data_IF_946541339882
#
_entry.id   IF_946541339882
#
_cell.length_a   1.000
_cell.length_b   1.000
_cell.length_c   1.000
_cell.angle_alpha   90.00
_cell.angle_beta   90.00
_cell.angle_gamma   90.00
#
_symmetry.space_group_name_H-M   'P 1'
#
loop_
_entity.id
_entity.type
_entity.pdbx_description
1 polymer ?
#
# COMPACT_ATOMS: atom_id res chain seq x y z
N UNK A 1 -17.82 3.32 5.31
CA UNK A 1 -17.74 3.10 6.97
C UNK A 1 -17.81 1.51 6.50
N UNK A 2 -17.34 0.92 7.22
CA UNK A 2 -17.19 -0.64 7.20
C UNK A 2 -18.40 -1.34 7.98
N UNK A 3 -18.73 -2.17 7.58
CA UNK A 3 -20.24 -3.08 8.21
C UNK A 3 -20.07 -3.95 9.42
N UNK A 4 -20.64 -4.62 10.37
CA UNK A 4 -20.24 -5.37 11.05
C UNK A 4 -19.97 -6.72 9.67
N UNK A 5 -20.34 -7.11 8.63
CA UNK A 5 -20.07 -8.60 8.29
C UNK A 5 -18.89 -7.80 7.18
N UNK A 6 -18.02 -6.46 7.70
CA UNK A 6 -16.93 -6.86 6.59
C UNK A 6 -16.82 -5.55 5.59
N UNK A 7 -17.95 -5.55 5.53
CA UNK A 7 -18.37 -4.90 3.92
C UNK A 7 -18.60 -3.53 3.91
N UNK A 8 -18.04 -2.68 2.72
CA UNK A 8 -18.07 -1.24 2.74
C UNK A 8 -19.65 -0.57 2.20
N UNK A 9 -19.90 0.33 3.24
CA UNK A 9 -21.15 0.93 3.25
C UNK A 9 -20.88 2.20 3.50
N UNK A 10 -22.29 3.21 3.06
CA UNK A 10 -21.76 4.37 2.75
C UNK A 10 -23.22 4.98 3.14
N UNK A 11 -23.40 5.95 3.98
CA UNK A 11 -24.12 7.00 4.14
C UNK A 11 -24.59 8.26 3.25
N UNK A 12 -25.18 7.66 2.25
CA UNK A 12 -25.36 9.05 1.05
C UNK A 12 -26.63 9.80 1.06
N UNK A 13 -26.62 10.87 0.24
CA UNK A 13 -27.98 11.85 0.14
C UNK A 13 -28.58 11.65 -1.22
N UNK A 14 -29.80 11.33 -1.58
CA UNK A 14 -30.40 11.28 -2.55
C UNK A 14 -31.42 12.47 -2.91
N UNK A 15 -31.39 12.62 -4.34
CA UNK A 15 -32.48 13.98 -4.39
C UNK A 15 -33.62 13.10 -3.93
N UNK A 16 -33.67 11.79 -3.96
CA UNK A 16 -35.32 11.54 -4.29
C UNK A 16 -36.12 10.51 -3.12
N UNK A 17 -34.64 10.24 -2.23
CA UNK A 17 -34.79 9.24 -1.16
C UNK A 17 -34.81 9.60 0.47
N UNK A 18 -33.79 11.28 0.12
CA UNK A 18 -32.82 11.34 1.05
C UNK A 18 -31.69 10.95 1.64
N UNK A 19 -31.28 10.76 2.73
CA UNK A 19 -30.30 9.86 3.43
C UNK A 19 -30.68 8.42 2.87
N UNK A 20 -29.63 7.91 2.81
CA UNK A 20 -30.21 6.76 2.41
C UNK A 20 -28.59 5.81 2.65
N UNK A 21 -28.36 4.79 3.13
CA UNK A 21 -27.46 3.90 2.96
C UNK A 21 -27.54 2.97 1.52
N UNK A 22 -25.96 3.19 1.38
CA UNK A 22 -25.47 2.41 0.08
C UNK A 22 -24.88 1.35 0.28
N UNK A 23 -25.27 0.00 0.24
CA UNK A 23 -24.54 -0.74 0.05
C UNK A 23 -23.02 -1.16 -1.20
N UNK A 24 -21.66 -0.79 -1.05
CA UNK A 24 -20.80 -1.30 -1.78
C UNK A 24 -20.28 -2.61 -1.96
N UNK A 25 -20.32 -3.47 -0.80
CA UNK A 25 -20.00 -4.61 -0.79
C UNK A 25 -18.54 -4.59 -0.29
N UNK A 26 -17.38 -5.54 -0.65
CA UNK A 26 -16.58 -6.47 -0.38
C UNK A 26 -15.53 -6.97 -2.05
N UNK A 27 -14.29 -6.45 -2.34
CA UNK A 27 -13.67 -6.85 -3.52
C UNK A 27 -13.99 -8.20 -3.75
N UNK A 28 -13.82 -9.42 -3.04
CA UNK A 28 -14.08 -10.52 -3.15
C UNK A 28 -14.74 -11.25 -1.95
N UNK A 29 -15.28 -11.96 -2.01
CA UNK A 29 -16.25 -13.09 -1.09
C UNK A 29 -15.22 -13.63 -0.29
N UNK A 30 -13.87 -14.06 -0.45
CA UNK A 30 -12.98 -14.50 0.53
C UNK A 30 -12.51 -13.20 1.20
N UNK A 31 -12.47 -11.97 1.54
CA UNK A 31 -11.98 -10.93 1.62
C UNK A 31 -13.06 -10.43 2.36
N UNK A 32 -12.71 -9.58 3.54
CA UNK A 32 -13.78 -8.65 4.17
C UNK A 32 -12.25 -7.43 4.59
N UNK A 33 -13.32 -6.18 4.44
CA UNK A 33 -12.78 -4.90 4.66
C UNK A 33 -12.32 -4.75 6.01
N UNK A 34 -11.21 -4.19 6.02
CA UNK A 34 -10.72 -4.14 7.74
C UNK A 34 -10.16 -3.11 8.03
N UNK A 35 -10.43 -2.52 9.19
CA UNK A 35 -10.02 -0.65 9.82
C UNK A 35 -11.07 0.32 9.11
N UNK A 36 -9.99 1.50 9.24
CA UNK A 36 -11.46 2.77 8.66
C UNK A 36 -11.16 2.80 7.31
N UNK A 37 -11.96 2.93 6.27
CA UNK A 37 -11.86 3.19 5.05
C UNK A 37 -11.11 4.39 4.82
N UNK A 38 -10.02 4.56 4.23
CA UNK A 38 -8.76 5.61 3.86
C UNK A 38 -9.97 7.16 3.33
N UNK A 39 -8.65 8.06 2.92
CA UNK A 39 -9.41 9.20 2.22
C UNK A 39 -10.37 9.26 1.10
N UNK A 40 -11.03 9.66 0.71
CA UNK A 40 -11.56 10.16 -0.55
C UNK A 40 -11.05 10.66 -1.60
N UNK A 41 -10.09 10.30 -2.80
CA UNK A 41 -9.26 11.26 -4.00
C UNK A 41 -10.60 11.31 -5.09
N UNK A 42 -10.63 12.23 -6.03
CA UNK A 42 -11.50 12.89 -6.84
C UNK A 42 -12.73 13.19 -6.49
N UNK A 43 -13.36 12.58 -5.22
CA UNK A 43 -14.82 12.93 -4.74
C UNK A 43 -15.50 11.03 -5.04
N UNK A 44 -14.62 10.29 -5.80
CA UNK A 44 -14.94 9.21 -6.89
C UNK A 44 -14.26 7.70 -6.39
N UNK A 45 -13.08 7.71 -5.70
CA UNK A 45 -12.76 6.40 -5.60
C UNK A 45 -11.92 6.70 -3.72
N UNK A 46 -11.27 5.71 -3.37
CA UNK A 46 -10.72 5.63 -1.94
C UNK A 46 -10.22 4.02 -1.53
N UNK A 47 -9.72 3.56 -1.03
CA UNK A 47 -8.61 3.02 -0.49
C UNK A 47 -9.15 1.96 0.83
N UNK A 48 -8.61 0.57 0.59
CA UNK A 48 -9.29 -0.07 1.96
C UNK A 48 -8.64 -1.22 2.00
N UNK A 49 -8.28 -1.86 3.25
CA UNK A 49 -7.41 -2.95 3.56
C UNK A 49 -8.63 -4.13 3.80
N UNK A 50 -8.21 -5.19 2.86
CA UNK A 50 -8.61 -6.69 3.24
C UNK A 50 -7.92 -7.22 4.26
N UNK A 51 -9.06 -8.32 4.60
CA UNK A 51 -8.26 -8.66 5.62
C UNK A 51 -6.93 -9.94 5.40
N UNK A 52 -7.06 -10.46 4.03
CA UNK A 52 -5.49 -11.00 3.37
C UNK A 52 -4.06 -10.03 3.37
N UNK A 53 -4.75 -8.63 3.85
CA UNK A 53 -3.51 -7.34 3.84
C UNK A 53 -2.95 -7.19 2.83
N UNK A 54 -4.06 -7.37 1.62
CA UNK A 54 -3.78 -6.56 0.59
C UNK A 54 -4.74 -5.31 0.57
N UNK A 55 -4.26 -4.39 -0.31
CA UNK A 55 -5.09 -2.70 -0.53
C UNK A 55 -5.86 -2.86 -2.11
N UNK A 56 -7.12 -2.41 -1.63
CA UNK A 56 -8.15 -2.29 -2.66
C UNK A 56 -9.03 -1.25 -2.67
N UNK A 57 -8.63 -0.19 -4.18
CA UNK A 57 -9.34 0.69 -4.44
C UNK A 57 -10.76 0.08 -4.91
N UNK A 58 -11.71 0.96 -4.57
CA UNK A 58 -13.27 1.20 -4.52
C UNK A 58 -13.28 2.12 -5.60
N UNK A 59 -13.53 2.40 -6.85
CA UNK A 59 -13.61 3.73 -7.43
C UNK A 59 -14.61 3.65 -8.26
N UNK A 60 -15.46 4.55 -9.40
CA UNK A 60 -16.52 5.03 -10.16
C UNK A 60 -15.98 4.90 -11.14
N UNK A 61 -16.11 3.89 -12.17
CA UNK A 61 -15.58 4.28 -13.54
C UNK A 61 -17.21 4.23 -14.23
N UNK A 62 -16.87 5.28 -15.02
CA UNK A 62 -18.15 5.98 -15.58
C UNK A 62 -19.27 6.73 -14.76
N UNK A 63 -20.42 5.36 -14.67
CA UNK A 63 -21.49 5.26 -13.79
C UNK A 63 -21.21 4.09 -12.66
N UNK A 64 -20.61 3.07 -13.43
CA UNK A 64 -20.32 1.61 -12.55
C UNK A 64 -19.26 1.89 -11.76
N UNK A 65 -19.80 1.28 -10.01
CA UNK A 65 -18.82 0.61 -9.05
C UNK A 65 -18.24 -0.23 -9.53
N UNK A 66 -16.95 -0.29 -9.11
CA UNK A 66 -15.51 -1.15 -9.35
C UNK A 66 -14.99 -1.38 -8.23
N UNK A 67 -14.41 -2.63 -8.17
CA UNK A 67 -12.98 -2.86 -7.40
C UNK A 67 -11.58 -2.79 -8.10
N UNK A 68 -11.02 -2.31 -7.78
CA UNK A 68 -8.96 -3.03 -8.04
C UNK A 68 -7.99 -2.97 -7.28
N UNK A 69 -7.90 -4.46 -7.06
CA UNK A 69 -6.76 -5.31 -6.30
C UNK A 69 -5.02 -4.32 -6.27
N UNK A 70 -4.57 -3.70 -5.32
CA UNK A 70 -3.12 -3.24 -5.85
C UNK A 70 -2.30 -3.93 -5.27
N UNK A 71 -2.69 -5.00 -4.53
CA UNK A 71 -1.98 -6.35 -3.47
C UNK A 71 -1.46 -5.73 -2.57
N UNK A 72 -0.13 -5.49 -2.25
CA UNK A 72 0.79 -4.89 -1.06
C UNK A 72 1.75 -4.86 -2.04
N UNK A 73 2.76 -3.97 -1.38
CA UNK A 73 4.11 -3.39 -2.19
C UNK A 73 5.11 -4.21 -2.34
N UNK A 74 5.60 -4.68 -3.80
CA UNK A 74 6.44 -5.59 -3.52
C UNK A 74 7.89 -4.86 -3.61
N UNK A 75 8.77 -5.14 -3.02
CA UNK A 75 10.10 -4.94 -3.18
C UNK A 75 11.33 -6.18 -3.76
N UNK A 76 11.16 -6.00 -4.94
CA UNK A 76 12.15 -6.76 -5.86
C UNK A 76 13.42 -7.35 -4.83
N UNK A 77 13.61 -8.13 -4.18
CA UNK A 77 13.94 -8.78 -3.13
C UNK A 77 15.96 -8.47 -3.95
N UNK A 78 16.90 -7.98 -3.51
CA UNK A 78 18.14 -7.51 -3.91
C UNK A 78 18.91 -8.91 -4.85
N UNK A 79 18.33 -9.89 -4.99
CA UNK A 79 18.52 -11.34 -5.63
C UNK A 79 17.72 -11.30 -6.90
N UNK A 80 16.54 -10.91 -7.24
CA UNK A 80 16.18 -10.64 -8.24
C UNK A 80 16.72 -9.32 -8.95
N UNK A 81 17.29 -8.40 -8.38
CA UNK A 81 18.07 -7.00 -9.03
C UNK A 81 19.30 -7.78 -9.48
N UNK A 82 19.81 -8.49 -8.51
CA UNK A 82 21.28 -9.36 -9.05
C UNK A 82 21.13 -10.10 -10.17
N UNK A 83 20.18 -10.97 -10.55
CA UNK A 83 19.59 -11.69 -11.82
C UNK A 83 19.25 -10.73 -13.33
N UNK A 84 18.51 -9.51 -12.61
CA UNK A 84 18.05 -8.59 -13.55
C UNK A 84 19.56 -7.96 -14.36
N UNK A 85 20.28 -7.49 -13.33
CA UNK A 85 21.60 -6.87 -13.63
C UNK A 85 23.06 -8.18 -14.37
N UNK A 86 22.77 -9.56 -14.16
CA UNK A 86 23.70 -10.50 -14.95
C UNK A 86 23.40 -10.00 -16.62
N UNK A 87 22.34 -10.02 -17.11
CA UNK A 87 22.23 -9.42 -18.76
C UNK A 87 23.10 -8.73 -19.26
N UNK A 88 23.74 -7.21 -18.54
CA UNK A 88 24.82 -6.40 -19.29
C UNK A 88 25.84 -6.16 -18.57
N UNK A 89 26.47 -6.38 -19.17
CA UNK A 89 28.39 -5.59 -18.86
C UNK A 89 29.28 -5.67 -17.49
N UNK A 90 29.92 -6.90 -17.20
CA UNK A 90 31.23 -6.62 -16.70
C UNK A 90 31.91 -5.22 -16.35
N UNK A 91 32.44 -5.22 -14.92
CA UNK A 91 33.43 -4.48 -14.15
C UNK A 91 32.68 -3.22 -13.69
N UNK A 92 32.64 -3.00 -12.44
CA UNK A 92 33.25 -2.29 -11.45
C UNK A 92 33.20 -2.83 -9.95
N UNK A 93 34.78 -2.82 -9.33
CA UNK A 93 34.66 -3.53 -7.82
C UNK A 93 33.64 -3.92 -7.48
N UNK A 94 33.44 -5.26 -7.02
CA UNK A 94 32.54 -6.23 -5.94
C UNK A 94 33.49 -6.34 -4.60
N UNK A 95 33.87 -5.49 -4.04
CA UNK A 95 34.47 -5.87 -2.62
C UNK A 95 34.26 -5.27 -1.73
N UNK A 96 33.23 -4.07 -1.30
CA UNK A 96 32.93 -3.32 -0.19
C UNK A 96 31.45 -3.92 0.05
N UNK A 97 30.49 -4.22 -0.79
CA UNK A 97 29.32 -4.43 -0.45
C UNK A 97 28.70 -5.57 0.03
N UNK A 98 29.54 -6.41 0.62
CA UNK A 98 29.50 -7.70 1.30
C UNK A 98 29.64 -7.99 2.77
N UNK A 99 29.90 -6.55 3.21
CA UNK A 99 30.01 -6.64 4.83
C UNK A 99 29.11 -5.98 5.54
N UNK A 100 27.81 -6.40 5.92
CA UNK A 100 27.08 -5.78 6.79
C UNK A 100 25.41 -6.22 6.73
N UNK A 101 25.41 -7.57 6.69
CA UNK A 101 23.84 -7.98 6.73
C UNK A 101 24.00 -9.09 7.62
N UNK A 102 24.34 -8.88 9.03
CA UNK A 102 24.72 -9.69 10.43
C UNK A 102 23.21 -8.59 11.24
N UNK A 103 22.23 -9.49 10.97
CA UNK A 103 21.17 -8.60 12.29
C UNK A 103 19.68 -9.40 12.10
N UNK A 104 19.37 -9.79 10.65
CA UNK A 104 17.75 -9.92 10.36
C UNK A 104 17.72 -11.23 9.66
N UNK A 105 17.22 -12.14 11.05
CA UNK A 105 16.73 -13.92 10.38
C UNK A 105 15.26 -13.67 10.66
N UNK A 106 14.50 -12.29 10.19
CA UNK A 106 13.43 -12.73 10.05
C UNK A 106 12.89 -12.31 8.52
N UNK A 107 11.08 -13.03 8.06
CA UNK A 107 11.41 -12.72 7.01
C UNK A 107 10.29 -11.42 7.09
N UNK A 108 10.71 -10.18 6.48
CA UNK A 108 9.86 -8.94 6.03
C UNK A 108 8.53 -9.27 5.47
N UNK A 109 7.55 -8.51 6.66
CA UNK A 109 5.88 -8.64 5.77
C UNK A 109 5.64 -7.52 5.48
N UNK A 110 5.28 -7.43 3.74
CA UNK A 110 5.07 -6.23 2.81
C UNK A 110 3.63 -6.54 2.94
N UNK A 111 2.88 -7.18 3.79
CA UNK A 111 1.16 -7.14 4.41
C UNK A 111 1.04 -5.68 4.78
N UNK A 112 -0.27 -5.03 4.34
CA UNK A 112 -0.69 -3.46 4.85
C UNK A 112 -1.36 -4.02 6.49
N UNK A 113 -0.93 -3.15 7.08
CA UNK A 113 -1.70 -3.11 9.28
C UNK A 113 -2.77 -2.52 8.10
N UNK A 114 -3.98 -3.11 9.33
CA UNK A 114 -5.75 -2.10 8.48
C UNK A 114 -6.09 -0.83 9.66
N UNK A 115 -4.40 -0.25 9.39
CA UNK A 115 -4.58 1.16 9.85
C UNK A 115 -5.36 2.03 9.03
N UNK A 116 -5.93 2.95 9.30
CA UNK A 116 -6.90 4.06 8.03
C UNK A 116 -5.72 4.66 7.24
N UNK A 117 -5.88 4.26 5.89
CA UNK A 117 -4.71 5.03 4.67
C UNK A 117 -4.50 6.25 5.11
N UNK A 118 -3.50 6.68 5.15
CA UNK A 118 -2.93 8.60 5.28
C UNK A 118 -2.67 9.38 3.68
N UNK A 119 -3.39 10.14 4.04
CA UNK A 119 -3.42 11.23 2.47
C UNK A 119 -1.93 11.71 2.96
N UNK A 120 -0.91 11.79 2.02
CA UNK A 120 -0.10 12.37 1.51
C UNK A 120 0.18 13.80 0.71
N UNK A 121 -0.64 13.57 -0.70
CA UNK A 121 -0.90 14.89 -1.19
C UNK A 121 -2.60 13.82 -2.35
N UNK A 122 -2.61 14.63 -3.32
CA UNK A 122 -4.35 14.74 -3.87
C UNK A 122 -3.60 13.28 -4.74
N UNK A 123 -2.13 13.07 -5.07
CA UNK A 123 -2.07 12.07 -5.83
C UNK A 123 -1.25 10.70 -5.22
N UNK A 124 -1.20 10.85 -4.05
CA UNK A 124 -0.36 9.77 -2.88
C UNK A 124 -0.86 9.64 -1.67
N UNK A 125 -0.49 8.55 -1.22
CA UNK A 125 -1.52 7.48 -0.15
C UNK A 125 -0.51 6.77 0.38
N UNK A 126 -0.44 6.91 2.22
CA UNK A 126 0.60 6.38 3.08
C UNK A 126 -0.10 5.16 3.35
N UNK A 127 0.69 3.82 3.27
CA UNK A 127 0.06 2.62 4.02
C UNK A 127 1.02 2.51 5.13
N UNK A 128 0.50 1.90 6.67
CA UNK A 128 1.45 0.60 7.29
C UNK A 128 1.82 -0.57 7.01
N UNK A 129 2.64 -0.71 6.92
CA UNK A 129 3.08 -2.33 7.05
C UNK A 129 3.37 -3.18 8.14
N UNK A 130 2.62 -4.17 8.04
CA UNK A 130 2.51 -4.96 9.44
C UNK A 130 4.11 -5.08 10.39
N UNK A 131 5.07 -5.13 9.17
CA UNK A 131 6.17 -4.88 9.98
C UNK A 131 6.82 -3.71 10.05
N UNK A 132 6.08 -2.62 10.40
CA UNK A 132 6.13 -1.21 11.05
C UNK A 132 6.65 -0.46 9.81
N UNK A 133 6.85 -0.72 8.58
CA UNK A 133 7.51 0.10 7.13
C UNK A 133 6.08 0.98 7.26
N UNK A 134 6.21 2.12 6.33
CA UNK A 134 5.79 2.67 5.68
C UNK A 134 5.69 2.34 4.27
N UNK A 135 4.58 2.13 3.29
CA UNK A 135 4.56 2.53 1.96
C UNK A 135 4.10 3.29 1.15
N UNK A 136 3.94 3.83 -0.03
CA UNK A 136 3.98 4.98 -0.45
C UNK A 136 2.82 4.50 -2.58
N UNK A 137 2.11 4.31 -2.04
CA UNK A 137 1.19 4.43 -3.19
C UNK A 137 1.05 5.97 -3.94
N UNK A 138 1.11 5.84 -5.36
CA UNK A 138 1.09 7.12 -6.34
C UNK A 138 0.73 6.49 -7.11
N UNK A 139 0.38 7.98 -7.85
CA UNK A 139 -0.61 8.28 -9.52
C UNK A 139 0.10 9.00 -9.95
N UNK A 140 0.92 8.99 -11.04
CA UNK A 140 1.57 10.13 -11.73
C UNK A 140 0.88 11.08 -12.77
N UNK A 141 -0.53 10.57 -12.54
CA UNK A 141 -1.19 12.06 -13.29
C UNK A 141 -2.78 11.47 -12.93
N UNK A 142 -3.81 12.41 -13.64
CA UNK A 142 -5.28 12.02 -13.33
C UNK A 142 -6.25 10.51 -14.03
N UNK A 143 -5.19 10.34 -15.15
CA UNK A 143 -5.59 9.03 -15.84
C UNK A 143 -4.53 8.13 -15.60
N UNK A 144 -3.91 7.97 -15.22
CA UNK A 144 -2.79 6.96 -14.44
C UNK A 144 -3.51 6.51 -13.33
N UNK A 145 -3.19 4.82 -13.16
CA UNK A 145 -3.36 3.64 -12.54
C UNK A 145 -2.23 4.04 -11.41
N UNK A 146 -2.70 3.93 -9.96
CA UNK A 146 -2.30 3.56 -8.73
C UNK A 146 -1.00 2.69 -9.07
N UNK A 147 0.75 3.21 -8.38
CA UNK A 147 1.45 1.83 -8.34
C UNK A 147 1.90 2.40 -7.23
N UNK A 148 2.77 1.20 -6.84
CA UNK A 148 3.76 1.42 -5.52
C UNK A 148 4.63 2.05 -5.64
N UNK A 149 5.35 2.97 -5.23
CA UNK A 149 6.90 3.55 -5.31
C UNK A 149 7.53 3.16 -4.81
N UNK A 150 7.56 2.98 -3.65
CA UNK A 150 8.13 3.06 -2.57
C UNK A 150 8.09 2.45 -0.80
N UNK A 151 8.96 1.60 -0.45
CA UNK A 151 8.89 1.45 0.88
C UNK A 151 9.90 1.57 1.98
N UNK A 152 9.05 2.96 2.96
CA UNK A 152 9.85 3.97 3.72
C UNK A 152 10.04 3.07 5.02
N UNK A 153 11.22 2.69 5.35
CA UNK A 153 11.98 2.62 6.75
C UNK A 153 11.79 3.49 7.87
N UNK A 154 11.08 2.70 9.06
CA UNK A 154 11.03 3.32 10.28
C UNK A 154 11.73 3.08 11.26
N UNK A 155 12.23 3.62 12.35
CA UNK A 155 12.96 3.25 13.60
C UNK A 155 11.73 1.68 14.48
N UNK A 156 10.40 1.54 14.26
CA UNK A 156 9.93 0.90 14.40
C UNK A 156 9.88 -0.20 14.11
N UNK A 157 10.41 -0.41 12.79
CA UNK A 157 10.76 -1.58 11.97
C UNK A 157 12.08 -2.37 12.53
N UNK A 158 12.06 -3.29 12.10
CA UNK A 158 13.71 -4.31 12.27
C UNK A 158 13.90 -4.54 10.63
N UNK A 159 13.07 -4.39 9.82
CA UNK A 159 13.24 -4.98 8.69
C UNK A 159 14.42 -4.26 7.43
N UNK A 160 15.04 -2.73 8.14
CA UNK A 160 15.69 -1.93 7.34
C UNK A 160 16.38 -1.32 8.57
N UNK A 161 17.31 -2.46 8.73
CA UNK A 161 18.39 -1.90 9.96
C UNK A 161 19.67 -0.89 9.45
N UNK A 162 19.29 0.46 9.26
CA UNK A 162 20.59 1.10 9.17
C UNK A 162 19.91 2.66 8.77
N UNK A 163 19.13 3.35 9.79
CA UNK A 163 19.16 4.39 9.73
C UNK A 163 19.81 5.36 10.80
N UNK A 164 20.71 6.05 10.23
CA UNK A 164 21.86 6.83 10.87
C UNK A 164 22.94 6.28 12.04
N UNK A 165 24.16 5.82 11.11
CA UNK A 165 25.41 6.41 11.97
C UNK A 165 25.73 8.03 12.23
N UNK A 166 24.85 8.45 12.60
CA UNK A 166 24.96 9.76 12.71
C UNK A 166 26.56 10.43 13.08
N UNK A 167 27.27 11.13 11.73
CA UNK A 167 28.06 11.81 11.83
C UNK A 167 27.64 13.14 12.95
N UNK A 168 29.05 12.85 14.06
CA UNK A 168 29.14 14.02 14.65
C UNK A 168 30.62 13.90 14.44
N UNK A 169 30.56 14.96 14.37
CA UNK A 169 31.77 15.84 14.14
C UNK A 169 32.13 16.75 15.20
#
# INVERSE_FOLDING_TARGET
>A
MISEHGALVEYHWSSVDGWEWVEHGTPSKDVTLLGAPGPCFDGTQLFVIGSDGQVYRRHQDQKAWKWTDHGHPHIPSAEQEAMARTKDDQQCSVEDRVRQTNGFNGKCSEKVTPTRPIPLSEDAVIFELQDGRLAELRRPGMTAEWEWVRIIGTPTSQCLTNYWTGVAS
#
